data_IF_203639805277
#
_entry.id   IF_203639805277
#
_cell.length_a   1.000
_cell.length_b   1.000
_cell.length_c   1.000
_cell.angle_alpha   90.00
_cell.angle_beta   90.00
_cell.angle_gamma   90.00
#
_symmetry.space_group_name_H-M   'P 1'
#
loop_
_entity.id
_entity.type
_entity.pdbx_description
1 polymer ?
#
# COMPACT_ATOMS: atom_id res chain seq x y z
N UNK A 1 -11.76 -11.39 5.32
CA UNK A 1 -10.05 -11.69 5.86
C UNK A 1 -8.99 -10.96 4.66
N UNK A 2 -9.27 -11.29 3.39
CA UNK A 2 -8.50 -11.47 1.98
C UNK A 2 -8.61 -9.66 2.04
N UNK A 3 -9.77 -8.98 1.76
CA UNK A 3 -10.29 -7.57 1.56
C UNK A 3 -9.51 -6.97 2.71
N UNK A 4 -9.74 -6.81 4.17
CA UNK A 4 -8.37 -6.45 5.16
C UNK A 4 -7.30 -6.76 4.80
N UNK A 5 -7.01 -7.63 4.67
CA UNK A 5 -5.54 -7.88 4.19
C UNK A 5 -4.79 -6.85 2.81
N UNK A 6 -5.95 -6.87 1.72
CA UNK A 6 -5.67 -6.22 0.81
C UNK A 6 -5.13 -4.56 1.44
N UNK A 7 -6.34 -3.76 1.94
CA UNK A 7 -6.68 -2.42 2.87
C UNK A 7 -5.56 -2.44 3.84
N UNK A 8 -4.66 -3.00 4.58
CA UNK A 8 -3.37 -3.04 5.06
C UNK A 8 -2.54 -2.98 4.48
N UNK A 9 -2.28 -3.39 3.36
CA UNK A 9 -1.14 -3.70 2.02
C UNK A 9 -1.35 -2.29 1.58
N UNK A 10 -2.47 -1.76 0.84
CA UNK A 10 -2.66 -0.13 0.37
C UNK A 10 -2.08 1.09 1.51
N UNK A 11 -2.42 0.86 2.75
CA UNK A 11 -2.82 2.01 3.51
C UNK A 11 -1.05 1.85 3.99
N UNK A 12 -0.24 0.65 4.49
CA UNK A 12 0.91 1.05 4.66
C UNK A 12 2.25 0.88 3.27
N UNK A 13 1.69 0.77 2.47
CA UNK A 13 2.61 1.45 1.00
C UNK A 13 2.58 2.76 0.99
N UNK A 14 1.37 3.28 0.58
CA UNK A 14 1.11 4.51 0.78
C UNK A 14 1.83 5.66 1.88
N UNK A 15 2.30 4.75 3.55
CA UNK A 15 2.67 5.67 4.31
C UNK A 15 4.39 4.96 4.34
N UNK A 16 4.78 4.32 3.38
CA UNK A 16 6.24 4.03 3.21
C UNK A 16 6.83 5.01 1.86
N UNK A 17 5.66 5.21 1.26
CA UNK A 17 6.21 6.29 0.03
C UNK A 17 6.16 7.49 0.44
N UNK A 18 5.76 8.09 1.43
CA UNK A 18 5.62 8.82 2.12
C UNK A 18 6.96 8.96 3.23
N UNK A 19 7.56 8.06 3.88
CA UNK A 19 8.43 7.09 4.76
C UNK A 19 9.21 8.52 5.17
N UNK A 20 9.60 9.66 4.20
CA UNK A 20 10.60 10.61 4.75
C UNK A 20 10.24 11.75 5.66
N UNK A 21 8.85 12.27 5.23
CA UNK A 21 7.83 12.88 5.45
C UNK A 21 7.60 12.44 6.98
N UNK A 22 7.30 11.35 7.34
CA UNK A 22 6.55 10.38 8.61
C UNK A 22 7.63 10.81 9.64
N UNK A 23 6.59 11.26 10.88
CA UNK A 23 6.82 11.49 11.87
C UNK A 23 7.13 9.44 12.99
N UNK A 24 7.84 9.41 13.82
CA UNK A 24 8.53 8.69 14.19
C UNK A 24 6.82 7.62 14.97
N UNK A 25 6.16 8.09 15.23
CA UNK A 25 4.77 7.68 15.54
C UNK A 25 3.98 7.42 14.56
N UNK A 26 3.91 7.52 13.21
CA UNK A 26 3.45 7.61 12.07
C UNK A 26 4.13 6.25 11.11
N UNK A 27 5.68 6.37 11.53
CA UNK A 27 6.65 5.32 10.91
C UNK A 27 6.07 4.26 11.91
N UNK A 28 5.85 4.15 13.53
CA UNK A 28 5.34 3.08 14.24
C UNK A 28 4.05 2.33 13.19
N UNK A 29 3.05 3.23 13.69
CA UNK A 29 1.64 2.77 12.51
C UNK A 29 1.54 1.62 11.28
N UNK A 30 2.78 2.72 10.51
CA UNK A 30 3.04 1.52 9.28
C UNK A 30 3.90 0.34 9.27
N UNK A 31 4.38 0.39 10.39
CA UNK A 31 5.37 -1.12 10.88
C UNK A 31 3.81 -2.19 11.33
N UNK A 32 3.12 -1.57 12.56
CA UNK A 32 1.99 -1.92 12.80
C UNK A 32 1.29 -3.11 11.74
N UNK A 33 0.98 -2.06 10.92
CA UNK A 33 -0.30 -2.66 9.71
C UNK A 33 0.65 -3.66 8.84
N UNK A 34 1.53 -3.34 8.92
CA UNK A 34 2.72 -4.35 8.38
C UNK A 34 2.62 -5.79 8.63
N UNK A 35 3.11 -5.63 10.14
CA UNK A 35 2.49 -6.64 10.85
C UNK A 35 1.59 -7.29 10.77
N UNK A 36 0.24 -6.36 11.27
CA UNK A 36 -0.85 -7.39 10.96
C UNK A 36 -1.23 -7.91 9.62
N UNK A 37 -0.76 -7.35 8.81
CA UNK A 37 -0.91 -8.03 7.30
C UNK A 37 -0.03 -9.11 7.29
N UNK A 38 0.66 -9.23 7.32
CA UNK A 38 2.00 -10.94 7.36
C UNK A 38 1.03 -11.77 8.73
N UNK A 39 0.36 -11.10 9.93
CA UNK A 39 -0.42 -12.27 10.73
C UNK A 39 -1.37 -12.48 10.02
N UNK A 40 -2.30 -12.19 8.86
CA UNK A 40 -3.22 -12.30 7.87
C UNK A 40 -3.09 -13.21 6.95
N UNK A 41 -1.66 -12.87 6.62
CA UNK A 41 -1.40 -13.55 5.28
C UNK A 41 -0.90 -15.15 5.17
N UNK A 42 -0.07 -15.34 6.91
CA UNK A 42 0.60 -16.09 7.30
C UNK A 42 0.01 -17.58 7.12
N UNK A 43 -1.50 -17.44 7.21
CA UNK A 43 -2.44 -18.63 7.00
C UNK A 43 -3.49 -19.06 5.71
N UNK A 44 -3.36 -18.25 5.13
CA UNK A 44 -3.93 -17.85 3.90
C UNK A 44 -3.33 -18.86 3.00
N UNK A 45 -3.98 -19.32 1.73
CA UNK A 45 -3.80 -20.63 0.74
C UNK A 45 -3.27 -19.58 -0.58
N UNK A 46 -2.66 -20.10 -1.42
CA UNK A 46 -2.20 -19.52 -2.41
C UNK A 46 -3.28 -18.56 -3.43
N UNK A 47 -4.39 -19.19 -3.09
CA UNK A 47 -5.89 -18.20 -4.13
C UNK A 47 -5.38 -17.11 -3.66
N UNK A 48 -5.76 -17.33 -2.23
CA UNK A 48 -6.43 -15.64 -1.66
C UNK A 48 -5.55 -15.40 -1.93
N UNK A 49 -4.06 -15.23 -1.11
CA UNK A 49 -2.40 -14.22 -1.82
C UNK A 49 -2.34 -13.83 -3.30
N UNK A 50 -2.78 -14.76 -3.74
CA UNK A 50 -2.32 -14.36 -5.43
C UNK A 50 -4.00 -13.14 -5.36
N UNK A 51 -4.91 -13.38 -5.22
CA UNK A 51 -5.73 -12.46 -5.55
C UNK A 51 -5.70 -11.22 -4.56
N UNK A 52 -5.33 -11.29 -3.43
CA UNK A 52 -4.51 -10.02 -3.14
C UNK A 52 -3.14 -9.29 -3.40
N UNK A 53 -2.62 -9.78 -4.25
CA UNK A 53 -1.53 -9.18 -5.11
C UNK A 53 -2.17 -8.79 -6.22
N UNK A 54 -3.02 -9.62 -6.66
CA UNK A 54 -3.61 -9.01 -8.68
C UNK A 54 -4.50 -7.51 -8.07
N UNK A 55 -4.95 -7.89 -7.05
CA UNK A 55 -6.12 -6.68 -6.86
C UNK A 55 -4.94 -5.42 -6.06
N UNK A 56 -4.00 -5.76 -5.36
CA UNK A 56 -3.09 -4.51 -4.85
C UNK A 56 -2.24 -4.47 -6.22
N UNK A 57 -1.75 -4.96 -7.36
CA UNK A 57 -0.98 -4.46 -8.62
C UNK A 57 -1.99 -3.54 -9.13
N UNK A 58 -3.26 -4.23 -9.78
CA UNK A 58 -4.51 -3.17 -10.16
C UNK A 58 -4.21 -1.88 -9.88
N UNK A 59 -4.50 -1.70 -7.89
CA UNK A 59 -4.25 -0.23 -7.40
C UNK A 59 -3.19 0.24 -7.21
N UNK A 60 -2.03 -0.33 -7.02
CA UNK A 60 -1.35 0.50 -6.84
C UNK A 60 -0.39 1.10 -8.64
N UNK A 61 -1.02 0.48 -9.47
CA UNK A 61 -0.76 0.79 -10.91
C UNK A 61 -1.53 2.42 -11.42
N UNK A 62 -2.70 2.19 -10.98
CA UNK A 62 -3.66 3.53 -10.71
C UNK A 62 -3.00 4.96 -9.39
N UNK A 63 -2.80 3.53 -8.52
CA UNK A 63 -1.78 5.33 -7.22
C UNK A 63 -0.61 6.10 -8.05
N UNK A 64 0.20 4.66 -8.90
CA UNK A 64 1.18 5.64 -9.28
C UNK A 64 0.42 6.83 -10.78
N UNK A 65 -0.08 5.94 -11.48
CA UNK A 65 -0.82 6.79 -12.74
C UNK A 65 -1.49 8.51 -12.19
N UNK A 66 -2.18 8.39 -10.55
CA UNK A 66 -2.34 9.79 -10.05
C UNK A 66 -1.33 10.41 -9.57
N UNK A 67 -0.39 9.60 -9.03
CA UNK A 67 0.72 10.35 -8.11
C UNK A 67 1.61 11.44 -9.38
N UNK A 68 2.05 10.36 -10.31
CA UNK A 68 2.74 10.91 -11.33
C UNK A 68 2.04 12.19 -12.13
N UNK A 69 0.75 12.16 -12.47
CA UNK A 69 -0.19 12.91 -13.02
C UNK A 69 -0.47 14.20 -12.12
N UNK A 70 -0.53 14.01 -10.78
CA UNK A 70 -0.51 15.21 -9.90
C UNK A 70 1.06 15.98 -10.13
N UNK A 71 2.33 14.56 -10.16
CA UNK A 71 3.42 15.66 -10.46
C UNK A 71 3.84 16.21 -11.84
N UNK A 72 3.28 15.91 -12.81
CA UNK A 72 3.16 16.64 -14.27
C UNK A 72 2.16 17.72 -14.23
N UNK A 73 2.10 18.69 -13.25
CA UNK A 73 1.93 20.12 -13.61
C UNK A 73 2.90 20.29 -14.35
N UNK A 74 2.21 20.86 -15.92
CA UNK A 74 3.72 21.28 -16.95
C UNK A 74 3.76 22.35 -16.55
N UNK A 75 5.02 22.94 -16.34
CA UNK A 75 6.24 23.98 -16.46
C UNK A 75 5.50 24.65 -17.70
N UNK A 76 4.53 25.52 -17.43
CA UNK A 76 3.93 27.19 -18.18
C UNK A 76 5.40 27.39 -19.25
N UNK A 77 5.41 27.48 -20.63
CA UNK A 77 6.38 28.15 -20.73
C UNK A 77 6.65 29.57 -20.97
#
# INVERSE_FOLDING_TARGET
MKEKALELKKEFTRMKDDWEELTEGEKQIARDREAEYDKLTKGMNEADLKWIEDGFAVWYAEYLNVETKIFIKPCEG
#
